data_IF_717426032393
#
_entry.id   IF_717426032393
#
_cell.length_a   1.000
_cell.length_b   1.000
_cell.length_c   1.000
_cell.angle_alpha   90.00
_cell.angle_beta   90.00
_cell.angle_gamma   90.00
#
_symmetry.space_group_name_H-M   'P 1'
#
loop_
_entity.id
_entity.type
_entity.pdbx_description
1 polymer ?
#
# COMPACT_ATOMS: atom_id res chain seq x y z
N UNK A 1 3.88 2.25 -28.52
CA UNK A 1 3.07 2.39 -27.00
C UNK A 1 1.62 2.04 -27.12
N UNK A 2 1.26 1.27 -26.90
CA UNK A 2 -0.62 1.01 -26.72
C UNK A 2 -1.36 1.31 -25.51
N UNK A 3 -2.36 1.79 -25.22
CA UNK A 3 -3.50 1.35 -23.95
C UNK A 3 -2.86 0.58 -23.29
N UNK A 4 -3.63 0.40 -22.38
CA UNK A 4 -3.59 -0.51 -20.91
C UNK A 4 -4.24 -1.87 -21.53
N UNK A 5 -5.12 -1.57 -21.50
CA UNK A 5 -6.08 -2.76 -21.98
C UNK A 5 -5.43 -3.60 -23.62
N UNK A 6 -5.49 -2.94 -24.35
CA UNK A 6 -4.79 -3.41 -25.67
C UNK A 6 -3.66 -4.16 -25.73
N UNK A 7 -2.32 -3.51 -24.82
CA UNK A 7 -1.13 -4.05 -24.20
C UNK A 7 -1.49 -5.23 -23.13
N UNK A 8 -2.36 -5.49 -22.51
CA UNK A 8 -2.58 -5.98 -21.67
C UNK A 8 -3.34 -7.66 -22.53
N UNK A 9 -3.98 -7.21 -23.18
CA UNK A 9 -4.58 -8.60 -24.41
C UNK A 9 -3.23 -8.93 -24.91
N UNK A 10 -2.50 -7.94 -25.51
CA UNK A 10 -1.27 -8.83 -26.83
C UNK A 10 -0.47 -9.31 -25.84
N UNK A 11 -0.22 -8.92 -24.36
CA UNK A 11 0.91 -9.68 -23.64
C UNK A 11 0.42 -11.43 -23.14
N UNK A 12 -0.83 -11.35 -22.64
CA UNK A 12 -1.97 -12.31 -22.21
C UNK A 12 -1.70 -13.48 -23.37
N UNK A 13 -2.12 -12.68 -24.91
CA UNK A 13 -1.79 -13.87 -25.85
C UNK A 13 -0.76 -14.54 -26.19
N UNK A 14 0.64 -13.49 -25.91
CA UNK A 14 1.62 -13.89 -26.51
C UNK A 14 2.40 -15.10 -25.73
N UNK A 15 2.26 -14.29 -24.25
CA UNK A 15 3.06 -14.99 -23.25
C UNK A 15 2.24 -16.49 -22.36
N UNK A 16 1.05 -17.00 -22.99
CA UNK A 16 0.18 -17.10 -22.09
C UNK A 16 0.16 -17.85 -20.69
N UNK A 17 -0.09 -19.09 -20.18
CA UNK A 17 0.57 -18.91 -18.96
C UNK A 17 1.67 -18.86 -18.11
N UNK A 18 2.78 -18.54 -19.13
CA UNK A 18 3.96 -17.47 -18.08
C UNK A 18 3.54 -16.43 -17.73
N UNK A 19 2.38 -15.73 -18.00
CA UNK A 19 2.40 -14.48 -17.80
C UNK A 19 1.78 -14.60 -16.41
N UNK A 20 2.52 -14.19 -15.82
CA UNK A 20 1.89 -14.39 -13.92
C UNK A 20 0.74 -13.00 -13.52
N UNK A 21 1.02 -11.98 -14.15
CA UNK A 21 0.63 -10.98 -13.91
C UNK A 21 0.95 -9.57 -14.82
N UNK A 22 0.24 -8.78 -14.78
CA UNK A 22 0.40 -7.09 -15.59
C UNK A 22 0.95 -6.21 -14.13
N UNK A 23 1.64 -4.99 -14.21
CA UNK A 23 1.40 -3.89 -13.35
C UNK A 23 1.11 -3.37 -14.07
N UNK A 24 0.10 -2.12 -13.53
CA UNK A 24 -0.54 -0.39 -13.90
C UNK A 24 0.09 0.67 -13.11
N UNK A 25 0.77 1.15 -13.88
CA UNK A 25 1.07 2.01 -13.11
C UNK A 25 0.91 3.61 -14.02
N UNK A 26 -0.17 4.60 -14.79
CA UNK A 26 -0.43 4.57 -15.24
C UNK A 26 -0.06 6.32 -14.52
N UNK A 27 0.36 7.24 -15.82
CA UNK A 27 0.64 8.49 -15.04
C UNK A 27 -0.42 8.96 -14.94
N UNK A 28 -0.48 10.54 -13.79
CA UNK A 28 -1.67 11.42 -13.47
C UNK A 28 -2.09 11.89 -14.79
N UNK A 29 -1.33 12.48 -15.67
CA UNK A 29 -1.43 13.06 -16.72
C UNK A 29 -2.88 11.93 -17.86
N UNK A 30 -2.77 10.76 -17.65
CA UNK A 30 -3.99 9.86 -18.24
C UNK A 30 -4.76 9.43 -17.27
N UNK A 31 -4.50 10.20 -15.86
CA UNK A 31 -5.93 9.91 -15.17
C UNK A 31 -5.72 9.57 -14.21
N UNK A 32 -4.27 8.10 -14.56
CA UNK A 32 -4.21 7.07 -13.25
C UNK A 32 -4.74 5.96 -13.31
N UNK A 33 -4.33 5.19 -12.53
CA UNK A 33 -4.94 3.69 -12.31
C UNK A 33 -6.62 3.89 -11.67
N UNK A 34 -8.02 3.70 -12.55
CA UNK A 34 -9.48 4.12 -12.09
C UNK A 34 -9.62 2.70 -12.35
N UNK A 35 -10.93 2.68 -11.00
CA UNK A 35 -11.55 1.44 -10.94
C UNK A 35 -12.14 0.55 -11.90
N UNK A 36 -12.60 1.59 -12.92
CA UNK A 36 -13.49 1.26 -14.45
C UNK A 36 -12.23 0.81 -15.29
N UNK A 37 -11.14 1.06 -15.20
CA UNK A 37 -9.70 0.54 -16.19
C UNK A 37 -9.57 -0.80 -15.48
N UNK A 38 -9.25 -1.20 -14.32
CA UNK A 38 -9.67 -2.50 -13.85
C UNK A 38 -10.42 -3.02 -13.77
N UNK A 39 -11.75 -3.11 -13.96
CA UNK A 39 -12.79 -4.08 -14.33
C UNK A 39 -12.61 -4.14 -15.71
N UNK A 40 -12.69 -3.26 -16.44
CA UNK A 40 -12.15 -3.46 -18.06
C UNK A 40 -11.33 -4.23 -18.25
N UNK A 41 -10.31 -4.20 -17.86
CA UNK A 41 -9.39 -4.87 -18.06
C UNK A 41 -9.78 -6.42 -17.76
N UNK A 42 -9.95 -6.53 -16.52
CA UNK A 42 -10.28 -7.91 -15.92
C UNK A 42 -11.61 -8.13 -16.66
N UNK A 43 -12.44 -7.72 -16.99
CA UNK A 43 -13.35 -8.26 -17.77
C UNK A 43 -13.13 -8.93 -18.97
N UNK A 44 -11.93 -8.21 -19.79
CA UNK A 44 -11.58 -8.48 -21.52
C UNK A 44 -10.54 -9.55 -21.24
N UNK A 45 -10.17 -9.71 -19.97
CA UNK A 45 -9.02 -10.78 -20.07
C UNK A 45 -10.10 -12.20 -19.98
N UNK A 46 -10.66 -11.90 -18.78
CA UNK A 46 -11.39 -13.25 -18.23
C UNK A 46 -12.79 -13.68 -19.99
N UNK A 47 -13.42 -12.84 -20.71
CA UNK A 47 -13.71 -12.76 -21.59
C UNK A 47 -12.72 -13.41 -22.99
N UNK A 48 -11.58 -13.54 -22.82
CA UNK A 48 -10.41 -13.93 -24.23
C UNK A 48 -10.07 -15.22 -22.81
N UNK A 49 -10.73 -15.61 -22.18
CA UNK A 49 -9.82 -16.92 -21.06
C UNK A 49 -8.77 -16.56 -20.48
N UNK A 50 -8.55 -15.66 -20.29
CA UNK A 50 -6.99 -15.28 -19.35
C UNK A 50 -6.95 -14.78 -18.02
N UNK A 51 -8.27 -15.90 -16.80
CA UNK A 51 -8.29 -15.85 -15.96
C UNK A 51 -7.29 -15.79 -14.71
N UNK A 52 -6.07 -16.46 -15.22
CA UNK A 52 -5.18 -16.41 -13.96
C UNK A 52 -4.09 -15.30 -14.42
N UNK A 53 -4.00 -14.44 -15.26
CA UNK A 53 -3.33 -13.08 -15.03
C UNK A 53 -3.74 -12.26 -14.36
N UNK A 54 -2.98 -12.01 -13.23
CA UNK A 54 -3.65 -11.04 -11.99
C UNK A 54 -2.85 -9.63 -12.40
N UNK A 55 -3.83 -8.91 -11.65
CA UNK A 55 -3.48 -7.36 -11.66
C UNK A 55 -2.83 -6.46 -10.41
N UNK A 56 -2.01 -6.15 -11.07
CA UNK A 56 -0.59 -5.77 -9.78
C UNK A 56 -0.97 -3.86 -9.75
N UNK A 57 -1.11 -3.24 -9.21
CA UNK A 57 -1.27 -1.70 -8.81
C UNK A 57 -0.12 -0.64 -8.57
N UNK A 58 0.42 -0.17 -9.19
CA UNK A 58 1.61 1.06 -8.36
C UNK A 58 0.93 2.47 -8.35
N UNK A 59 1.74 3.46 -7.85
CA UNK A 59 1.55 4.93 -7.94
C UNK A 59 0.39 5.84 -7.46
N UNK A 60 0.71 6.87 -6.82
CA UNK A 60 -0.04 7.60 -5.99
C UNK A 60 -0.98 6.82 -5.29
N UNK A 61 -0.88 5.51 -4.68
CA UNK A 61 -1.64 5.07 -3.17
C UNK A 61 -1.77 5.37 -2.31
N UNK A 62 -2.54 5.82 -1.92
CA UNK A 62 -3.35 5.36 -0.45
C UNK A 62 -4.93 4.41 -0.23
N UNK A 63 -4.80 4.79 1.12
CA UNK A 63 -5.82 3.62 1.69
C UNK A 63 -6.67 3.72 1.11
N UNK A 64 -7.64 4.85 1.11
CA UNK A 64 -9.03 4.99 0.38
C UNK A 64 -8.99 4.25 -1.26
N UNK A 65 -7.74 4.74 -1.89
CA UNK A 65 -7.60 3.99 -3.28
C UNK A 65 -7.29 2.78 -3.37
N UNK A 66 -6.59 2.22 -2.36
CA UNK A 66 -6.09 0.68 -2.06
C UNK A 66 -7.71 -0.02 -1.86
N UNK A 67 -8.52 0.42 -1.06
CA UNK A 67 -9.68 -0.25 -1.04
C UNK A 67 -10.63 -0.32 -2.17
N UNK A 68 -11.23 0.64 -2.93
CA UNK A 68 -11.73 1.18 -4.22
C UNK A 68 -11.24 0.24 -5.43
N UNK A 69 -9.71 -0.01 -5.44
CA UNK A 69 -9.09 -0.57 -6.44
C UNK A 69 -9.28 -2.28 -6.27
N UNK A 70 -8.97 -2.36 -4.78
CA UNK A 70 -9.09 -4.18 -4.19
C UNK A 70 -10.51 -4.26 -4.43
N UNK A 71 -11.43 -3.40 -4.51
CA UNK A 71 -13.10 -3.88 -4.63
C UNK A 71 -13.13 -4.41 -6.49
N UNK A 72 -12.45 -3.48 -7.44
CA UNK A 72 -12.48 -3.47 -8.34
C UNK A 72 -11.73 -4.53 -9.01
N UNK A 73 -10.52 -5.02 -8.03
CA UNK A 73 -10.53 -6.72 -8.79
C UNK A 73 -8.90 -6.72 -8.68
N UNK A 74 -7.92 -6.07 -8.39
CA UNK A 74 -7.06 -5.69 -8.33
C UNK A 74 -6.27 -6.64 -7.31
N UNK A 75 -5.07 -7.28 -7.56
CA UNK A 75 -4.79 -8.40 -6.65
C UNK A 75 -3.78 -8.21 -5.53
N UNK A 76 -2.65 -7.04 -6.44
CA UNK A 76 -1.82 -6.13 -5.35
C UNK A 76 -1.05 -5.19 -5.70
N UNK A 77 -0.74 -4.46 -4.36
CA UNK A 77 -0.23 -3.08 -4.96
C UNK A 77 0.61 -3.25 -4.46
N UNK A 78 1.58 -2.33 -5.46
CA UNK A 78 2.96 -1.64 -5.00
C UNK A 78 2.61 0.07 -4.58
N UNK A 79 3.39 -0.23 -3.02
CA UNK A 79 2.92 1.59 -2.01
C UNK A 79 4.29 2.14 -2.15
N UNK A 80 4.50 3.31 -2.70
CA UNK A 80 5.87 3.80 -2.06
C UNK A 80 5.72 4.86 -0.77
N UNK A 81 5.71 6.46 -1.58
CA UNK A 81 6.28 7.72 -0.84
C UNK A 81 4.72 7.86 0.22
N UNK A 82 3.71 6.71 -0.12
CA UNK A 82 2.61 7.20 1.41
C UNK A 82 3.48 6.43 2.25
N UNK A 83 4.09 5.47 2.43
CA UNK A 83 4.57 4.75 3.28
C UNK A 83 6.21 5.10 3.86
N UNK A 84 7.19 5.61 2.98
CA UNK A 84 8.14 6.09 2.68
C UNK A 84 8.63 7.49 3.25
N UNK A 85 7.17 8.04 2.78
CA UNK A 85 7.49 9.51 3.01
C UNK A 85 6.53 9.91 4.34
N UNK A 86 6.22 8.65 4.89
CA UNK A 86 5.29 9.44 6.51
C UNK A 86 6.04 9.90 7.30
N UNK A 87 5.69 11.03 7.71
CA UNK A 87 6.56 11.78 8.91
C UNK A 87 6.20 11.16 10.50
N UNK A 88 7.53 11.37 10.78
CA UNK A 88 7.93 10.78 11.82
C UNK A 88 7.05 11.38 13.15
N UNK A 89 6.71 10.16 13.97
CA UNK A 89 6.18 10.28 15.09
C UNK A 89 6.84 11.20 16.20
N UNK A 90 6.19 12.61 16.05
CA UNK A 90 7.37 13.42 17.43
C UNK A 90 7.26 13.04 19.05
N UNK A 91 8.57 12.00 19.03
CA UNK A 91 8.57 11.61 20.38
C UNK A 91 9.56 12.22 21.08
N UNK A 92 9.63 12.13 22.65
CA UNK A 92 9.99 12.62 23.47
C UNK A 92 10.44 11.89 24.64
N UNK A 93 12.04 11.14 24.83
CA UNK A 93 12.20 10.74 25.93
C UNK A 93 12.53 11.51 27.54
N UNK A 94 12.19 11.09 28.44
CA UNK A 94 12.19 12.25 29.49
C UNK A 94 12.85 11.21 30.95
N UNK A 95 13.59 11.42 31.59
CA UNK A 95 13.73 10.99 32.96
C UNK A 95 12.69 10.81 33.94
N UNK A 96 11.75 10.21 34.39
CA UNK A 96 11.27 9.98 34.99
C UNK A 96 11.03 9.41 36.60
N UNK A 97 12.04 8.93 36.84
CA UNK A 97 12.64 8.49 38.11
C UNK A 97 14.22 8.50 38.05
N UNK A 98 14.60 8.56 39.51
CA UNK A 98 16.25 8.61 39.51
C UNK A 98 16.12 7.61 40.97
N UNK A 99 17.44 7.11 40.79
CA UNK A 99 17.70 5.93 42.25
C UNK A 99 16.07 5.70 43.05
N UNK A 100 15.34 5.12 42.02
CA UNK A 100 13.58 5.30 43.21
C UNK A 100 13.00 5.89 43.41
N UNK A 101 13.55 7.08 42.93
CA UNK A 101 12.26 8.17 43.28
C UNK A 101 11.77 8.94 42.26
N UNK A 102 10.78 8.92 42.06
CA UNK A 102 9.54 9.44 41.32
C UNK A 102 10.13 11.05 40.82
N UNK A 103 10.94 11.47 39.58
CA UNK A 103 10.84 12.69 39.66
C UNK A 103 11.01 13.13 37.82
N UNK A 104 10.65 14.41 37.85
CA UNK A 104 10.34 14.78 36.40
C UNK A 104 10.50 16.17 36.28
N UNK A 105 11.09 16.80 34.71
CA UNK A 105 10.93 18.00 34.39
C UNK A 105 9.26 18.33 34.43
N UNK A 106 9.27 20.29 34.65
CA UNK A 106 7.88 20.45 34.06
C UNK A 106 7.25 20.13 33.33
N UNK A 107 5.81 20.49 33.21
CA UNK A 107 5.04 19.54 32.20
C UNK A 107 5.11 18.13 32.23
N UNK A 108 5.73 16.88 33.04
CA UNK A 108 5.40 15.83 32.83
C UNK A 108 5.37 14.97 34.29
N UNK A 109 4.35 13.96 34.18
CA UNK A 109 4.21 13.19 35.29
C UNK A 109 4.95 12.39 35.93
N UNK A 110 5.83 12.31 37.51
CA UNK A 110 7.10 11.46 37.70
C UNK A 110 6.29 10.52 37.82
N UNK A 111 7.16 9.48 38.26
CA UNK A 111 7.32 8.37 38.45
C UNK A 111 6.95 7.37 37.21
N UNK A 112 7.02 5.57 37.13
CA UNK A 112 6.57 4.72 36.16
C UNK A 112 5.30 4.80 35.87
N UNK A 113 5.29 4.69 34.78
CA UNK A 113 3.88 4.49 34.12
C UNK A 113 3.47 2.91 34.39
N UNK A 114 2.56 2.39 34.65
CA UNK A 114 2.45 1.22 34.01
C UNK A 114 1.90 1.31 32.95
N UNK A 115 2.14 0.32 31.97
CA UNK A 115 1.06 0.36 30.48
C UNK A 115 1.66 -1.22 30.41
N UNK A 116 -0.08 -2.18 30.17
CA UNK A 116 0.29 -3.52 30.11
C UNK A 116 0.57 -4.17 28.94
N UNK A 117 0.97 -3.25 27.93
CA UNK A 117 0.98 -3.22 26.43
C UNK A 117 3.00 -2.89 26.57
N UNK A 118 3.59 -2.93 27.21
CA UNK A 118 4.70 -2.11 27.41
C UNK A 118 5.92 -3.97 27.82
N UNK A 119 6.41 -4.05 27.25
CA UNK A 119 7.48 -5.36 27.41
C UNK A 119 8.74 -5.01 27.40
N UNK A 120 9.45 -5.24 28.80
CA UNK A 120 10.46 -4.52 28.82
C UNK A 120 11.82 -5.43 27.93
N UNK A 121 12.59 -4.82 26.61
CA UNK A 121 13.46 -5.46 26.11
C UNK A 121 14.88 -5.29 26.67
N UNK A 122 15.38 -6.36 27.05
CA UNK A 122 16.79 -6.97 27.11
C UNK A 122 17.84 -6.64 26.59
#
# INVERSE_FOLDING_TARGET
FKDEVEETLRLAKEMGESLFGIRLDTPSERGGVTPDLVKEIRAKLDLSGYNWVKIFVSGGLKPEKIRILSEAGVDAFGVGSYISGAPAIDMTMDIKQIEGQPIAKRGRIPGLIENPRLVKML
#
